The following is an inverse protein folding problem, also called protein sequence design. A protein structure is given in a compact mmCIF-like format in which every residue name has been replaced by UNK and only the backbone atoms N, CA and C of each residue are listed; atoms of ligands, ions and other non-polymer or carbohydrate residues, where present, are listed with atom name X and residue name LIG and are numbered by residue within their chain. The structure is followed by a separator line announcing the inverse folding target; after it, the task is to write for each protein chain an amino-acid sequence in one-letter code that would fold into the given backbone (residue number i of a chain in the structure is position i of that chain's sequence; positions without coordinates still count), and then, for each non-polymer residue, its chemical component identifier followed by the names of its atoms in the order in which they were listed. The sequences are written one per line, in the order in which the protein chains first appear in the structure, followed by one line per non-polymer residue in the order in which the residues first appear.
data_IF_035548624248
#
_entry.id   IF_035548624248
#
_cell.length_a   1.000
_cell.length_b   1.000
_cell.length_c   1.000
_cell.angle_alpha   90.00
_cell.angle_beta   90.00
_cell.angle_gamma   90.00
#
_symmetry.space_group_name_H-M   'P 1'
#
loop_
_entity.id
_entity.type
_entity.pdbx_description
1 polymer ?
#
# COMPACT_ATOMS: atom_id res chain seq x y z
N UNK A 1 -1.21 10.78 12.71
CA UNK A 1 -1.44 9.09 12.43
C UNK A 1 -0.24 8.13 13.44
N UNK A 2 0.73 9.27 13.28
CA UNK A 2 2.20 8.72 14.52
C UNK A 2 1.41 8.77 16.10
N UNK A 3 0.37 9.91 16.29
CA UNK A 3 -0.10 10.08 17.37
C UNK A 3 -0.90 9.03 17.96
N UNK A 4 -1.59 8.39 16.64
CA UNK A 4 -2.32 7.25 16.94
C UNK A 4 -1.76 5.75 17.62
N UNK A 5 0.19 5.80 17.02
CA UNK A 5 0.59 4.84 17.48
C UNK A 5 1.21 5.66 19.10
N UNK A 6 1.63 6.24 19.19
CA UNK A 6 2.49 6.93 20.71
C UNK A 6 0.79 6.84 21.56
N UNK A 7 -0.09 7.48 21.10
CA UNK A 7 -1.44 7.17 22.16
C UNK A 7 -1.91 5.53 22.70
N UNK A 8 -1.71 4.69 21.46
CA UNK A 8 -2.11 3.75 21.55
C UNK A 8 -0.92 2.57 22.53
N UNK A 9 0.47 2.83 22.53
CA UNK A 9 1.34 2.44 23.13
C UNK A 9 1.64 2.90 24.47
N UNK A 10 1.50 4.61 24.71
CA UNK A 10 1.25 4.53 26.01
C UNK A 10 0.02 3.97 26.94
N UNK A 11 -0.95 3.66 26.20
CA UNK A 11 -2.33 3.65 27.05
C UNK A 11 -2.30 1.64 26.79
N UNK A 12 -1.29 1.58 26.58
CA UNK A 12 -1.25 -0.71 25.85
C UNK A 12 -1.53 -1.14 27.65
N UNK A 13 -0.76 -0.91 28.39
CA UNK A 13 -1.35 -1.19 29.80
C UNK A 13 -3.08 -0.90 30.16
N UNK A 14 -3.82 -0.35 30.20
CA UNK A 14 -5.01 -0.31 30.08
C UNK A 14 -5.61 -1.31 30.33
N UNK A 15 -6.68 -1.72 30.44
CA UNK A 15 -8.15 -2.92 30.47
C UNK A 15 -8.69 -2.66 29.00
N UNK A 16 -8.82 -3.53 28.40
CA UNK A 16 -9.54 -3.65 27.05
C UNK A 16 -11.34 -2.86 27.63
N UNK A 17 -11.38 -1.87 27.02
CA UNK A 17 -12.91 -1.51 27.56
C UNK A 17 -13.99 -2.55 26.97
N UNK A 18 -14.74 -3.34 27.63
CA UNK A 18 -15.83 -4.64 27.62
C UNK A 18 -17.17 -3.88 26.64
N UNK A 19 -17.47 -2.62 26.62
CA UNK A 19 -18.02 -1.99 25.91
C UNK A 19 -18.04 -0.88 24.64
N UNK A 20 -18.10 -1.09 23.60
CA UNK A 20 -17.74 0.05 22.50
C UNK A 20 -18.21 1.35 22.67
N UNK A 21 -19.21 1.11 23.49
CA UNK A 21 -19.37 2.52 23.84
C UNK A 21 -18.38 3.62 24.68
N UNK A 22 -17.68 3.27 25.16
CA UNK A 22 -16.49 4.07 25.67
C UNK A 22 -15.50 4.79 24.85
N UNK A 23 -15.69 4.29 23.37
CA UNK A 23 -14.52 4.79 22.71
C UNK A 23 -14.91 6.46 22.28
N UNK A 24 -13.97 7.24 22.53
CA UNK A 24 -13.92 8.79 22.16
C UNK A 24 -14.53 8.93 20.75
N UNK A 25 -15.36 9.34 20.41
CA UNK A 25 -16.03 9.82 18.85
C UNK A 25 -16.61 10.60 18.90
N UNK A 26 -15.98 11.91 18.01
CA UNK A 26 -16.72 13.60 17.52
C UNK A 26 -18.19 13.16 17.12
N UNK A 27 -19.01 13.28 17.83
CA UNK A 27 -20.52 13.17 17.90
C UNK A 27 -20.95 14.26 16.77
N UNK A 28 -20.97 14.04 15.88
CA UNK A 28 -22.06 14.17 15.01
C UNK A 28 -22.87 15.93 14.75
N UNK A 29 -21.55 16.60 13.83
CA UNK A 29 -22.01 18.19 13.53
C UNK A 29 -21.94 18.09 12.34
N UNK A 30 -22.50 18.35 11.25
CA UNK A 30 -22.20 18.41 10.24
C UNK A 30 -22.06 17.44 8.96
N UNK A 31 -23.00 16.93 8.28
CA UNK A 31 -23.22 16.34 7.16
C UNK A 31 -22.82 15.38 6.02
N UNK A 32 -21.52 14.55 6.33
CA UNK A 32 -21.28 13.21 5.77
C UNK A 32 -21.28 12.40 6.22
N UNK A 33 -21.97 11.35 5.78
CA UNK A 33 -21.64 10.02 6.34
C UNK A 33 -20.64 9.35 5.78
N UNK A 34 -19.58 9.47 6.44
CA UNK A 34 -17.92 8.53 6.28
C UNK A 34 -18.61 7.02 6.76
N UNK A 35 -18.85 6.23 5.80
CA UNK A 35 -18.75 4.79 5.85
C UNK A 35 -18.01 4.24 7.07
N UNK A 36 -18.98 3.56 8.02
CA UNK A 36 -18.02 3.23 9.50
C UNK A 36 -17.46 1.95 9.22
N UNK A 37 -15.88 1.83 9.22
CA UNK A 37 -15.23 0.45 8.78
C UNK A 37 -16.27 -0.66 9.85
N UNK A 38 -16.64 -1.80 9.28
CA UNK A 38 -16.77 -2.58 10.41
C UNK A 38 -15.66 -2.89 11.09
N UNK A 39 -15.89 -2.88 12.70
CA UNK A 39 -15.00 -2.72 13.67
C UNK A 39 -14.12 -4.37 13.16
N UNK A 40 -12.99 -4.41 13.18
CA UNK A 40 -12.26 -5.59 12.61
C UNK A 40 -11.41 -6.05 13.67
N UNK A 41 -11.70 -7.11 14.78
CA UNK A 41 -11.06 -7.57 15.70
C UNK A 41 -9.66 -8.01 15.50
N UNK A 42 -9.12 -7.68 14.31
CA UNK A 42 -7.38 -7.56 14.05
C UNK A 42 -6.49 -5.90 14.66
N UNK A 43 -5.19 -6.49 15.32
CA UNK A 43 -4.99 -5.01 15.79
C UNK A 43 -5.75 -4.27 17.04
N UNK A 44 -6.31 -5.11 17.86
CA UNK A 44 -7.16 -4.73 19.02
C UNK A 44 -6.24 -3.50 19.92
N UNK A 45 -4.81 -3.32 19.83
CA UNK A 45 -4.65 -2.55 20.78
C UNK A 45 -4.23 -1.31 19.96
N UNK A 46 -4.79 -1.02 18.74
CA UNK A 46 -4.97 0.67 18.35
C UNK A 46 -6.28 1.04 18.64
N UNK A 47 -7.39 0.73 18.89
CA UNK A 47 -8.12 1.08 19.97
C UNK A 47 -8.52 1.50 21.24
N UNK A 48 -6.95 1.07 21.87
CA UNK A 48 -5.99 1.87 22.82
C UNK A 48 -6.13 3.33 23.24
N UNK A 49 -5.98 3.89 21.72
CA UNK A 49 -5.56 5.34 21.82
C UNK A 49 -6.53 6.38 21.59
N UNK A 50 -8.46 5.69 21.62
CA UNK A 50 -9.44 6.25 21.83
C UNK A 50 -10.05 5.91 23.02
N UNK A 51 -9.59 5.72 23.85
CA UNK A 51 -10.30 5.60 25.29
C UNK A 51 -9.75 6.74 26.00
N UNK A 52 -10.98 7.03 26.64
CA UNK A 52 -11.01 8.00 27.20
C UNK A 52 -10.63 7.63 28.66
N UNK A 53 -9.51 8.63 29.32
CA UNK A 53 -8.60 8.07 30.34
C UNK A 53 -10.48 9.12 31.69
N UNK A 54 -10.96 8.55 32.63
CA UNK A 54 -12.05 9.51 33.42
C UNK A 54 -10.91 10.30 34.76
N UNK A 55 -10.15 10.95 34.16
CA UNK A 55 -8.90 11.45 35.32
C UNK A 55 -9.63 12.85 35.16
N UNK A 56 -10.64 13.08 35.87
CA UNK A 56 -10.66 14.60 36.02
C UNK A 56 -10.66 15.45 34.92
N UNK A 57 -9.90 15.85 34.35
CA UNK A 57 -10.01 16.97 33.00
C UNK A 57 -10.79 17.21 32.28
N UNK A 58 -11.64 17.84 32.07
CA UNK A 58 -12.71 18.32 31.02
C UNK A 58 -12.12 17.85 29.40
N UNK A 59 -12.83 17.01 29.34
CA UNK A 59 -12.64 16.80 27.42
C UNK A 59 -11.99 17.59 26.80
N UNK A 60 -11.99 19.28 26.86
CA UNK A 60 -11.06 19.66 26.49
C UNK A 60 -9.56 20.14 26.59
N UNK A 61 -9.19 19.05 27.46
CA UNK A 61 -7.88 19.82 27.84
C UNK A 61 -6.54 18.16 27.48
N UNK A 62 -7.34 17.67 26.82
CA UNK A 62 -6.94 16.37 26.03
C UNK A 62 -6.24 16.96 24.54
N UNK A 63 -4.52 16.69 24.87
CA UNK A 63 -4.01 16.92 23.88
C UNK A 63 -4.37 15.30 22.90
N UNK A 64 -4.28 16.16 21.31
CA UNK A 64 -3.94 15.23 20.30
C UNK A 64 -3.17 14.17 20.18
N UNK A 65 -1.97 14.06 21.45
CA UNK A 65 -1.07 13.03 21.37
C UNK A 65 -1.74 11.74 22.73
N UNK A 66 -2.74 12.40 23.27
CA UNK A 66 -3.49 11.64 24.26
C UNK A 66 -4.26 11.00 24.05
N UNK A 67 -5.33 11.94 23.01
CA UNK A 67 -6.61 11.58 23.01
C UNK A 67 -6.67 11.26 20.93
N UNK A 68 -7.07 10.14 20.48
CA UNK A 68 -7.27 10.33 19.11
C UNK A 68 -9.12 9.39 18.66
N UNK A 69 -9.64 10.09 17.52
CA UNK A 69 -10.91 9.56 17.48
C UNK A 69 -10.63 7.97 16.57
N UNK A 70 -11.42 7.49 16.79
CA UNK A 70 -11.92 6.30 16.66
C UNK A 70 -11.43 6.41 14.91
N UNK A 71 -11.56 6.94 13.90
CA UNK A 71 -11.61 7.37 12.72
C UNK A 71 -10.43 7.43 12.11
N UNK A 72 -9.20 8.02 12.75
CA UNK A 72 -7.91 7.94 12.64
C UNK A 72 -7.14 6.78 13.57
N UNK A 73 -7.64 5.83 14.02
CA UNK A 73 -7.51 4.61 14.93
C UNK A 73 -7.92 3.54 13.07
N UNK A 74 -8.89 3.65 13.15
CA UNK A 74 -9.51 2.84 11.81
C UNK A 74 -8.52 3.29 10.15
N UNK A 75 -8.51 4.99 10.15
CA UNK A 75 -6.88 4.74 9.05
C UNK A 75 -6.08 4.56 8.81
N UNK A 76 -5.69 4.25 10.38
CA UNK A 76 -4.25 3.94 11.08
C UNK A 76 -3.93 1.94 10.77
N UNK A 77 -4.91 2.04 10.75
CA UNK A 77 -5.23 -0.08 10.82
C UNK A 77 -5.11 -0.36 9.35
N UNK A 78 -5.70 0.39 8.83
CA UNK A 78 -6.00 0.10 7.20
C UNK A 78 -4.57 0.39 6.72
N UNK A 79 -3.62 1.42 6.95
CA UNK A 79 -1.90 1.83 6.89
C UNK A 79 -1.37 0.31 6.85
N UNK A 80 -1.56 0.04 8.14
CA UNK A 80 -1.22 -0.83 8.98
C UNK A 80 -0.93 -2.23 7.85
N UNK A 81 -1.87 -2.33 7.49
CA UNK A 81 -2.67 -3.79 6.94
C UNK A 81 -1.93 -3.53 5.10
N UNK A 82 -1.87 -2.40 4.59
CA UNK A 82 -1.11 -2.47 3.31
C UNK A 82 0.31 -2.47 3.43
N UNK A 83 1.12 -2.84 4.75
CA UNK A 83 2.46 -2.57 4.73
C UNK A 83 2.80 -4.00 4.22
N UNK A 84 2.41 -5.19 4.64
CA UNK A 84 2.70 -6.47 3.79
C UNK A 84 2.80 -6.37 2.26
N UNK A 85 1.49 -5.44 1.66
CA UNK A 85 1.62 -5.80 0.10
C UNK A 85 2.39 -5.06 -0.11
N UNK A 86 2.94 -3.69 0.19
CA UNK A 86 3.87 -3.11 0.34
C UNK A 86 5.72 -3.84 0.31
N UNK A 87 5.79 -4.31 1.67
CA UNK A 87 6.84 -5.21 1.32
C UNK A 87 6.79 -6.18 0.35
N UNK A 88 5.80 -6.92 -0.27
CA UNK A 88 5.75 -7.80 -1.46
C UNK A 88 6.39 -6.84 -2.31
N UNK A 89 6.14 -5.50 -2.85
CA UNK A 89 6.88 -5.17 -3.61
C UNK A 89 8.41 -5.14 -3.54
N UNK A 90 9.21 -5.35 -2.73
CA UNK A 90 10.51 -4.94 -2.85
C UNK A 90 11.33 -5.69 -3.30
N UNK A 91 11.12 -6.96 -3.63
CA UNK A 91 11.88 -7.95 -4.52
C UNK A 91 11.98 -7.50 -5.59
N UNK A 92 10.96 -6.61 -6.37
CA UNK A 92 10.63 -6.44 -7.53
C UNK A 92 11.34 -4.87 -7.85
N UNK A 93 11.61 -3.93 -7.06
CA UNK A 93 12.23 -2.92 -6.73
C UNK A 93 13.97 -3.19 -6.77
N UNK A 94 14.17 -3.98 -6.47
CA UNK A 94 15.46 -4.78 -6.63
C UNK A 94 16.21 -5.39 -7.74
N UNK A 95 15.05 -6.22 -8.38
CA UNK A 95 15.31 -6.40 -9.74
C UNK A 95 15.71 -5.38 -11.18
N UNK A 96 14.51 -4.22 -10.78
CA UNK A 96 15.08 -3.20 -11.29
C UNK A 96 16.48 -2.48 -11.39
N UNK A 97 16.39 -2.46 -9.74
CA UNK A 97 17.83 -1.43 -10.10
C UNK A 97 19.23 -2.24 -10.81
N UNK A 98 19.09 -3.54 -9.81
CA UNK A 98 20.25 -4.02 -10.73
C UNK A 98 20.03 -4.48 -11.66
N UNK A 99 18.94 -4.39 -13.04
CA UNK A 99 18.92 -4.62 -14.40
C UNK A 99 19.86 -3.66 -15.15
N UNK A 100 20.20 -2.36 -14.59
CA UNK A 100 21.12 -1.56 -15.06
C UNK A 100 22.64 -2.49 -14.85
N UNK A 101 22.70 -2.87 -14.44
CA UNK A 101 24.53 -2.86 -13.92
C UNK A 101 24.62 -4.30 -14.82
N UNK A 102 23.53 -6.08 -13.97
CA UNK A 102 24.00 -6.64 -14.50
C UNK A 102 24.09 -7.44 -15.78
N UNK A 103 22.77 -6.93 -16.50
CA UNK A 103 22.57 -6.77 -18.10
C UNK A 103 23.60 -5.84 -19.00
N UNK A 104 24.30 -5.42 -18.32
CA UNK A 104 25.20 -4.57 -19.13
C UNK A 104 27.03 -5.07 -18.83
N UNK A 105 26.77 -5.58 -17.79
CA UNK A 105 28.09 -6.33 -17.64
C UNK A 105 27.85 -8.26 -18.46
N UNK A 106 26.65 -8.69 -17.94
CA UNK A 106 26.40 -9.87 -19.05
C UNK A 106 26.99 -9.56 -20.56
N UNK A 107 26.26 -8.40 -21.08
CA UNK A 107 26.44 -7.82 -22.43
C UNK A 107 27.44 -7.60 -22.85
N UNK A 108 28.41 -7.43 -21.64
CA UNK A 108 29.84 -7.15 -22.51
C UNK A 108 30.62 -8.57 -22.31
N UNK A 109 30.55 -9.37 -21.71
CA UNK A 109 31.10 -10.99 -22.34
C UNK A 109 30.28 -11.66 -23.14
N UNK A 110 29.36 -10.93 -23.81
CA UNK A 110 28.40 -11.69 -24.86
C UNK A 110 29.14 -11.34 -26.53
N UNK A 111 29.44 -12.27 -27.32
CA UNK A 111 29.36 -11.90 -28.93
C UNK A 111 28.21 -11.22 -28.99
N UNK A 112 29.19 -9.28 -29.66
CA UNK A 112 28.12 -8.73 -30.07
C UNK A 112 28.32 -7.79 -31.01
N UNK A 113 29.34 -8.49 -31.68
CA UNK A 113 29.53 -8.50 -33.28
C UNK A 113 28.66 -8.59 -34.39
N UNK A 114 27.89 -7.61 -35.46
CA UNK A 114 27.05 -7.85 -35.95
C UNK A 114 28.30 -7.58 -37.60
N UNK A 115 27.78 -8.63 -38.28
CA UNK A 115 28.83 -9.11 -39.70
C UNK A 115 30.24 -8.95 -39.17
N UNK A 116 31.48 -8.80 -39.95
CA UNK A 116 32.65 -8.32 -39.70
C UNK A 116 33.54 -7.19 -39.26
N UNK A 117 32.62 -6.28 -39.26
CA UNK A 117 32.67 -4.96 -38.56
C UNK A 117 32.78 -3.99 -37.81
N UNK A 118 31.45 -4.36 -37.18
CA UNK A 118 30.44 -3.40 -36.29
C UNK A 118 30.60 -4.63 -34.57
N UNK A 119 30.53 -3.70 -33.73
CA UNK A 119 30.74 -4.31 -32.34
C UNK A 119 29.56 -3.50 -32.10
N UNK A 120 28.81 -3.60 -31.29
CA UNK A 120 27.79 -3.35 -30.90
C UNK A 120 28.07 -2.74 -29.46
N UNK A 121 28.17 -1.49 -28.76
CA UNK A 121 28.15 -1.46 -27.51
C UNK A 121 27.18 -2.30 -26.29
N UNK A 122 27.52 -2.30 -25.26
CA UNK A 122 27.20 -3.23 -24.16
C UNK A 122 25.61 -2.86 -23.75
N UNK A 123 25.62 -1.37 -23.64
CA UNK A 123 24.34 -0.68 -23.30
C UNK A 123 23.23 -0.97 -23.89
N UNK A 124 23.60 -1.06 -25.33
CA UNK A 124 22.52 -1.50 -26.53
C UNK A 124 21.73 -2.59 -26.33
N UNK A 125 21.77 -3.17 -25.34
CA UNK A 125 20.95 -4.24 -24.94
C UNK A 125 19.56 -3.65 -24.37
N UNK A 126 19.68 -2.68 -23.72
CA UNK A 126 18.34 -2.16 -23.47
C UNK A 126 17.46 -1.56 -24.53
N UNK A 127 17.78 -1.64 -25.84
CA UNK A 127 16.99 -1.42 -27.03
C UNK A 127 16.01 -2.65 -27.16
N UNK A 128 16.96 -4.00 -27.02
CA UNK A 128 15.81 -4.99 -26.84
C UNK A 128 15.00 -4.88 -26.31
N UNK A 129 14.89 -4.80 -24.93
CA UNK A 129 14.45 -4.10 -23.78
C UNK A 129 13.39 -3.60 -24.40
N UNK A 130 13.73 -2.50 -24.64
CA UNK A 130 12.44 -1.42 -25.29
C UNK A 130 11.61 -1.75 -26.07
N UNK A 131 12.33 -2.26 -27.34
CA UNK A 131 10.97 -3.13 -28.40
C UNK A 131 10.94 -4.29 -27.20
N UNK A 132 11.38 -5.18 -26.28
CA UNK A 132 9.91 -5.85 -25.94
C UNK A 132 9.07 -5.29 -24.92
N UNK A 133 9.40 -4.28 -24.41
CA UNK A 133 8.30 -3.56 -23.83
C UNK A 133 7.11 -3.21 -24.23
N UNK A 134 7.14 -2.70 -25.97
CA UNK A 134 6.45 -2.13 -26.95
C UNK A 134 5.68 -3.20 -27.18
N UNK A 135 5.95 -4.56 -27.53
CA UNK A 135 5.56 -5.62 -28.00
C UNK A 135 4.87 -5.83 -26.81
N UNK A 136 5.15 -6.02 -25.70
CA UNK A 136 4.16 -6.80 -24.45
C UNK A 136 2.96 -5.76 -23.92
N UNK A 137 2.89 -4.56 -24.17
CA UNK A 137 1.89 -4.02 -24.26
C UNK A 137 1.11 -3.85 -25.41
N UNK A 138 2.00 -3.79 -26.42
CA UNK A 138 0.75 -4.33 -27.86
C UNK A 138 0.03 -5.26 -27.53
N UNK A 139 0.93 -6.47 -27.02
CA UNK A 139 -0.15 -8.27 -26.32
C UNK A 139 -1.20 -7.69 -25.46
N UNK A 140 -0.42 -7.00 -24.70
CA UNK A 140 -1.58 -6.86 -23.61
C UNK A 140 -2.87 -5.86 -24.08
N UNK A 141 -2.85 -4.64 -24.35
CA UNK A 141 -4.14 -4.09 -24.98
C UNK A 141 -4.68 -4.78 -25.91
N UNK A 142 -4.03 -5.48 -27.40
CA UNK A 142 -4.65 -5.82 -28.22
C UNK A 142 -4.83 -7.40 -28.46
N UNK A 143 -4.78 -7.98 -27.57
CA UNK A 143 -4.61 -9.70 -27.42
C UNK A 143 -5.67 -9.72 -26.11
N UNK A 144 -4.75 -9.53 -25.30
CA UNK A 144 -5.02 -9.97 -23.63
C UNK A 144 -6.38 -9.29 -23.00
N UNK A 145 -6.55 -8.26 -23.62
CA UNK A 145 -7.73 -7.40 -22.82
C UNK A 145 -9.11 -7.93 -23.57
N UNK A 146 -9.24 -7.99 -24.79
CA UNK A 146 -10.12 -8.36 -25.51
C UNK A 146 -10.72 -9.87 -25.46
N UNK A 147 -9.76 -10.19 -25.06
CA UNK A 147 -9.94 -12.01 -24.87
C UNK A 147 -10.42 -12.09 -23.52
N UNK A 148 -10.15 -11.55 -22.46
CA UNK A 148 -10.20 -11.24 -21.15
C UNK A 148 -11.90 -10.33 -21.02
N UNK A 149 -12.01 -9.56 -21.94
CA UNK A 149 -13.28 -8.94 -22.28
C UNK A 149 -14.53 -10.22 -22.65
N UNK A 150 -13.80 -10.91 -23.47
CA UNK A 150 -15.04 -12.11 -24.16
C UNK A 150 -14.94 -12.98 -23.35
N UNK A 151 -14.60 -13.23 -22.28
CA UNK A 151 -14.50 -14.52 -21.04
C UNK A 151 -15.22 -14.16 -19.84
N UNK A 152 -15.31 -12.63 -19.36
CA UNK A 152 -15.59 -12.23 -18.67
C UNK A 152 -17.25 -11.71 -18.77
N UNK A 153 -17.12 -11.51 -19.94
CA UNK A 153 -18.29 -10.87 -20.48
C UNK A 153 -18.87 -9.47 -19.63
N UNK A 154 -18.61 -8.73 -19.15
CA UNK A 154 -18.06 -7.65 -18.63
C UNK A 154 -17.29 -6.78 -19.82
N UNK A 155 -18.30 -5.51 -19.70
CA UNK A 155 -17.51 -4.56 -20.88
C UNK A 155 -16.21 -4.15 -20.57
N UNK A 156 -15.84 -4.27 -19.07
CA UNK A 156 -14.14 -3.62 -18.91
C UNK A 156 -13.26 -4.60 -18.28
N UNK A 157 -13.32 -5.66 -18.59
CA UNK A 157 -12.11 -7.14 -18.76
C UNK A 157 -11.70 -7.50 -17.44
N UNK A 158 -12.05 -6.49 -16.13
CA UNK A 158 -11.47 -6.51 -15.21
C UNK A 158 -12.60 -6.28 -13.92
N UNK A 159 -13.08 -7.37 -13.18
CA UNK A 159 -13.79 -6.93 -12.13
C UNK A 159 -13.17 -6.41 -10.91
N UNK A 160 -13.36 -4.96 -10.67
CA UNK A 160 -12.67 -4.30 -9.39
C UNK A 160 -13.16 -4.22 -8.65
N UNK A 161 -13.55 -4.96 -7.45
CA UNK A 161 -14.02 -5.10 -6.29
C UNK A 161 -13.93 -3.84 -5.28
#
# INVERSE_FOLDING_TARGET
MLQVLVAAFSKRKLPYPSNPDQLYEVSKSHGNKRKFLCHTKKLRFLDKAAIIENDGNSIEKQSPWKLTTVTTVEEMRLIINMIPIWVFTIPFGISVVQTSTFFIKQSAIMNRKIGERFELPPASIFTVAALGMIISVAIYDKILVPMLRKINQNERGINIL
#
